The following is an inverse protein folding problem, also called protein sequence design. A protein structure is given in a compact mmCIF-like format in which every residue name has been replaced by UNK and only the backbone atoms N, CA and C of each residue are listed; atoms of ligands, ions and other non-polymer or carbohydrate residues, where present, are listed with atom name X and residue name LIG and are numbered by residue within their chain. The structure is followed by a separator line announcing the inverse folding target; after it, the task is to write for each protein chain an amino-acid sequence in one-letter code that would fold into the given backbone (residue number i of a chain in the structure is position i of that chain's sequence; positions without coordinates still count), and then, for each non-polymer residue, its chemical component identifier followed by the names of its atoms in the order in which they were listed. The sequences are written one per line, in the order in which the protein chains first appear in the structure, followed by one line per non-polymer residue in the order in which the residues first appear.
data_IF_459377927088
#
_entry.id   IF_459377927088
#
_cell.length_a   1.000
_cell.length_b   1.000
_cell.length_c   1.000
_cell.angle_alpha   90.00
_cell.angle_beta   90.00
_cell.angle_gamma   90.00
#
_symmetry.space_group_name_H-M   'P 1'
#
loop_
_entity.id
_entity.type
_entity.pdbx_description
1 polymer ?
#
# COMPACT_ATOMS: atom_id res chain seq x y z
N UNK A 1 -11.52 0.21 -20.34
CA UNK A 1 -11.64 -1.68 -20.48
C UNK A 1 -12.95 -2.38 -19.95
N UNK A 2 -13.66 -3.23 -20.27
CA UNK A 2 -14.50 -3.41 -20.22
C UNK A 2 -14.20 -4.81 -18.62
N UNK A 3 -14.76 -5.39 -17.93
CA UNK A 3 -14.79 -6.47 -17.34
C UNK A 3 -14.59 -7.62 -17.87
N UNK A 4 -14.98 -7.98 -18.90
CA UNK A 4 -14.82 -9.21 -19.53
C UNK A 4 -13.23 -9.38 -20.29
N UNK A 5 -13.02 -8.02 -20.74
CA UNK A 5 -11.72 -7.83 -21.26
C UNK A 5 -10.74 -7.90 -20.23
N UNK A 6 -11.09 -7.28 -19.04
CA UNK A 6 -10.12 -7.29 -18.03
C UNK A 6 -9.65 -9.06 -17.11
N UNK A 7 -10.82 -9.80 -17.07
CA UNK A 7 -11.30 -10.91 -16.94
C UNK A 7 -10.21 -11.54 -17.57
N UNK A 8 -10.48 -11.46 -19.20
CA UNK A 8 -9.60 -12.54 -20.16
C UNK A 8 -8.06 -12.51 -20.02
N UNK A 9 -7.50 -11.12 -19.29
CA UNK A 9 -6.07 -11.05 -19.24
C UNK A 9 -5.37 -11.95 -17.71
N UNK A 10 -6.14 -11.77 -16.93
CA UNK A 10 -6.02 -12.94 -15.48
C UNK A 10 -5.22 -13.89 -15.86
N UNK A 11 -3.73 -14.13 -15.44
CA UNK A 11 -3.21 -15.35 -15.37
C UNK A 11 -3.42 -16.05 -13.73
N UNK A 12 -4.80 -17.09 -13.92
CA UNK A 12 -4.88 -17.29 -12.59
C UNK A 12 -3.49 -18.63 -12.07
N UNK A 13 -2.96 -18.81 -10.81
CA UNK A 13 -2.14 -19.75 -10.22
C UNK A 13 -3.19 -21.02 -9.24
N UNK A 14 -2.55 -21.69 -9.10
CA UNK A 14 -3.43 -22.97 -8.68
C UNK A 14 -3.68 -22.63 -6.90
N UNK A 15 -3.67 -21.63 -6.35
CA UNK A 15 -4.01 -21.08 -4.86
C UNK A 15 -5.28 -20.23 -5.49
N UNK A 16 -5.66 -19.74 -6.83
CA UNK A 16 -6.98 -19.12 -7.21
C UNK A 16 -6.64 -17.36 -7.00
N UNK A 17 -5.01 -17.14 -7.22
CA UNK A 17 -4.38 -15.99 -7.20
C UNK A 17 -4.53 -15.62 -8.60
N UNK A 18 -4.93 -14.22 -8.92
CA UNK A 18 -5.30 -14.19 -10.23
C UNK A 18 -4.02 -12.49 -10.21
N UNK A 19 -3.40 -12.57 -11.62
CA UNK A 19 -2.02 -11.72 -11.88
C UNK A 19 -2.39 -11.52 -13.33
N UNK A 20 -2.73 -9.62 -13.47
CA UNK A 20 -2.33 -9.00 -14.54
C UNK A 20 -1.73 -7.54 -14.87
N UNK A 21 -0.83 -7.70 -15.64
CA UNK A 21 -0.39 -6.30 -15.50
C UNK A 21 -1.46 -5.00 -16.38
N UNK A 22 -1.39 -3.86 -15.45
CA UNK A 22 -2.07 -2.79 -15.49
C UNK A 22 -1.66 -1.82 -15.48
N UNK A 23 -0.97 -1.06 -16.76
CA UNK A 23 -0.92 0.60 -16.38
C UNK A 23 -1.39 1.33 -15.60
N UNK A 24 -1.09 1.58 -14.24
CA UNK A 24 -1.32 2.49 -13.16
C UNK A 24 -0.93 4.25 -13.82
N UNK A 25 -2.09 5.02 -14.20
CA UNK A 25 -1.84 6.31 -14.68
C UNK A 25 -1.00 7.30 -13.56
N UNK A 26 -1.57 6.92 -12.06
CA UNK A 26 -0.75 7.34 -11.31
C UNK A 26 0.79 7.24 -10.59
N UNK A 27 1.03 6.25 -11.38
CA UNK A 27 2.94 5.90 -11.28
C UNK A 27 3.66 5.98 -12.48
N UNK A 28 2.58 6.50 -13.56
CA UNK A 28 3.44 6.09 -15.12
C UNK A 28 3.86 5.04 -15.59
N UNK A 29 3.10 3.93 -14.87
CA UNK A 29 3.77 2.49 -15.19
C UNK A 29 3.07 1.31 -15.54
N UNK A 30 3.18 0.10 -15.78
CA UNK A 30 2.80 -1.15 -15.43
C UNK A 30 2.72 -1.63 -14.27
N UNK A 31 1.68 -1.85 -13.26
CA UNK A 31 2.05 -2.50 -12.15
C UNK A 31 1.08 -3.78 -12.09
N UNK A 32 1.35 -4.94 -11.18
CA UNK A 32 0.59 -5.80 -11.18
C UNK A 32 -0.39 -5.85 -10.40
N UNK A 33 -1.99 -6.20 -10.93
CA UNK A 33 -2.65 -6.70 -9.60
C UNK A 33 -3.25 -7.69 -9.20
N UNK A 34 -2.94 -8.24 -8.10
CA UNK A 34 -3.06 -9.62 -7.37
C UNK A 34 -4.63 -9.72 -7.11
N UNK A 35 -5.44 -10.47 -7.64
CA UNK A 35 -6.81 -10.55 -7.61
C UNK A 35 -6.94 -11.75 -6.65
N UNK A 36 -7.53 -11.98 -5.33
CA UNK A 36 -7.43 -13.34 -4.45
C UNK A 36 -9.07 -13.44 -4.26
N UNK A 37 -8.83 -14.24 -5.45
CA UNK A 37 -10.54 -15.17 -5.43
C UNK A 37 -11.09 -15.83 -4.33
N UNK A 38 -12.47 -16.18 -3.99
CA UNK A 38 -13.01 -17.01 -3.27
C UNK A 38 -12.74 -18.28 -3.29
N UNK A 39 -13.41 -18.82 -4.80
CA UNK A 39 -12.46 -20.36 -5.20
C UNK A 39 -11.95 -20.35 -6.12
N UNK A 40 -10.53 -21.01 -5.42
CA UNK A 40 -9.43 -21.49 -5.86
C UNK A 40 -9.33 -22.62 -7.25
N UNK A 41 -10.51 -23.06 -7.39
CA UNK A 41 -11.02 -24.06 -7.89
C UNK A 41 -11.39 -23.82 -9.17
N UNK A 42 -12.44 -22.68 -9.50
CA UNK A 42 -12.71 -21.68 -10.36
C UNK A 42 -12.80 -20.00 -10.20
N UNK A 43 -11.21 -19.93 -10.25
CA UNK A 43 -11.35 -18.41 -9.92
C UNK A 43 -12.09 -17.50 -11.02
N UNK A 44 -12.54 -16.43 -10.58
CA UNK A 44 -13.09 -15.46 -10.79
C UNK A 44 -13.19 -13.94 -10.17
N UNK A 45 -13.34 -13.15 -10.41
CA UNK A 45 -13.28 -11.80 -9.81
C UNK A 45 -14.95 -11.22 -9.44
N UNK A 46 -15.54 -10.60 -8.67
CA UNK A 46 -16.90 -10.21 -8.50
C UNK A 46 -16.68 -8.69 -9.08
N UNK A 47 -17.99 -8.16 -9.37
CA UNK A 47 -18.30 -7.04 -9.95
C UNK A 47 -17.59 -6.12 -8.73
N UNK A 48 -17.20 -6.20 -7.55
CA UNK A 48 -17.15 -5.38 -6.60
C UNK A 48 -15.97 -5.02 -6.54
N UNK A 49 -15.11 -6.34 -6.86
CA UNK A 49 -13.32 -6.48 -7.19
C UNK A 49 -13.22 -5.63 -8.13
N UNK A 50 -14.53 -5.76 -9.27
CA UNK A 50 -13.81 -4.80 -10.63
C UNK A 50 -13.70 -3.38 -10.49
N UNK A 51 -15.06 -2.74 -9.98
CA UNK A 51 -15.49 -2.08 -9.37
C UNK A 51 -14.49 -1.37 -8.54
N UNK A 52 -13.59 -1.94 -7.74
CA UNK A 52 -12.39 -1.87 -7.34
C UNK A 52 -11.31 -1.50 -7.77
N UNK A 53 -10.59 -1.55 -8.99
CA UNK A 53 -9.69 -1.86 -9.72
C UNK A 53 -9.81 -0.59 -10.47
N UNK A 54 -11.45 -0.32 -11.44
CA UNK A 54 -11.82 0.61 -11.74
C UNK A 54 -11.28 2.43 -10.72
N UNK A 55 -11.39 2.16 -9.49
CA UNK A 55 -11.68 3.03 -8.34
C UNK A 55 -9.92 3.06 -8.63
N UNK A 56 -9.27 2.59 -8.58
CA UNK A 56 -7.69 2.56 -8.32
C UNK A 56 -6.79 2.93 -9.68
N UNK A 57 -7.64 2.58 -10.53
CA UNK A 57 -6.90 3.34 -12.34
C UNK A 57 -7.53 4.64 -11.87
N UNK A 58 -8.74 5.18 -11.40
CA UNK A 58 -9.34 6.26 -11.30
C UNK A 58 -8.59 7.58 -10.05
N UNK A 59 -7.67 7.28 -9.67
CA UNK A 59 -6.77 7.58 -8.21
C UNK A 59 -5.77 9.06 -9.27
N UNK A 60 -6.36 9.94 -8.91
CA UNK A 60 -5.93 11.38 -9.68
C UNK A 60 -4.17 11.56 -9.51
N UNK A 61 -3.53 11.99 -10.49
CA UNK A 61 -2.16 11.59 -10.33
C UNK A 61 -1.62 12.23 -9.24
N UNK A 62 -2.45 13.60 -8.96
CA UNK A 62 -2.28 14.26 -7.68
C UNK A 62 -2.12 13.72 -6.20
N UNK A 63 -2.48 12.37 -6.17
CA UNK A 63 -2.55 12.02 -5.00
C UNK A 63 -1.34 11.47 -4.61
N UNK A 64 -0.08 11.41 -5.49
CA UNK A 64 1.24 10.83 -5.63
C UNK A 64 1.86 11.85 -4.00
N UNK A 65 1.05 13.00 -4.11
CA UNK A 65 1.50 14.04 -2.71
C UNK A 65 1.37 13.04 -1.88
N UNK A 66 0.03 12.68 -1.61
CA UNK A 66 -0.33 12.15 0.02
C UNK A 66 0.67 10.82 -0.30
N UNK A 67 0.65 9.83 -0.90
CA UNK A 67 1.80 9.15 -0.93
C UNK A 67 3.11 9.04 -0.37
N UNK A 68 3.51 10.47 -0.85
CA UNK A 68 5.18 10.63 -0.46
C UNK A 68 4.97 11.17 0.82
N UNK A 69 3.76 12.01 1.33
CA UNK A 69 3.65 11.87 2.87
C UNK A 69 3.78 10.72 3.36
N UNK A 70 2.55 9.63 2.83
CA UNK A 70 2.50 7.98 4.22
C UNK A 70 3.95 7.78 4.37
N UNK A 71 5.03 7.57 2.97
CA UNK A 71 6.01 6.81 3.04
C UNK A 71 7.00 7.88 3.71
N UNK A 72 6.67 9.29 3.92
CA UNK A 72 8.26 9.68 4.70
C UNK A 72 7.11 9.78 6.22
N UNK A 73 5.73 9.51 6.54
CA UNK A 73 5.19 9.14 7.87
C UNK A 73 5.79 7.57 8.19
N UNK A 74 5.77 6.54 7.31
CA UNK A 74 6.40 5.51 6.94
C UNK A 74 8.08 5.22 7.73
N UNK A 75 8.70 6.30 7.21
CA UNK A 75 10.46 6.20 7.38
C UNK A 75 10.39 6.86 9.02
N UNK A 76 9.62 8.02 9.08
CA UNK A 76 10.02 8.96 10.52
C UNK A 76 9.48 7.66 11.59
N UNK A 77 8.35 7.07 11.56
CA UNK A 77 7.52 6.38 12.59
C UNK A 77 8.96 5.18 12.77
N UNK A 78 9.15 4.25 11.28
CA UNK A 78 9.96 2.94 11.62
C UNK A 78 11.26 3.37 12.71
N UNK A 79 12.07 4.91 12.19
CA UNK A 79 13.16 5.22 12.74
C UNK A 79 12.95 5.47 13.83
N UNK A 80 12.11 5.56 14.30
CA UNK A 80 11.73 6.17 16.14
C UNK A 80 11.91 4.94 16.85
N UNK A 81 11.13 3.90 16.63
CA UNK A 81 10.54 2.69 17.40
C UNK A 81 11.63 1.60 17.02
N UNK A 82 12.49 1.33 15.79
CA UNK A 82 13.23 0.55 15.40
C UNK A 82 14.81 0.91 15.64
N UNK A 83 15.23 -0.11 15.56
CA UNK A 83 17.27 -0.24 15.54
C UNK A 83 17.44 -1.03 14.65
N UNK A 84 17.47 -0.05 13.03
CA UNK A 84 18.59 -0.46 12.04
C UNK A 84 19.73 -0.75 11.82
N UNK A 85 21.04 -0.52 13.25
CA UNK A 85 22.11 -0.91 13.15
C UNK A 85 22.82 0.76 12.69
N UNK A 86 22.06 1.66 12.75
CA UNK A 86 22.81 2.85 12.25
C UNK A 86 23.53 3.72 13.29
N UNK A 87 24.83 3.67 13.81
CA UNK A 87 25.68 3.81 14.81
C UNK A 87 25.62 5.96 14.73
N UNK A 88 25.12 6.21 15.84
CA UNK A 88 25.13 7.68 16.04
C UNK A 88 26.71 8.57 15.61
N UNK A 89 26.52 9.87 14.82
CA UNK A 89 27.37 10.28 15.55
C UNK A 89 27.53 11.48 16.46
N UNK A 90 28.95 11.73 17.06
CA UNK A 90 28.88 12.72 18.21
C UNK A 90 27.79 13.80 18.07
N UNK A 91 26.28 13.42 18.54
CA UNK A 91 25.57 14.99 18.91
C UNK A 91 24.32 14.37 18.20
N UNK A 92 24.43 13.28 17.42
CA UNK A 92 23.21 13.00 16.70
C UNK A 92 22.14 11.89 17.58
N UNK A 93 21.06 11.33 17.04
CA UNK A 93 20.27 11.11 18.07
C UNK A 93 20.31 9.67 16.86
N UNK A 94 19.84 8.50 17.77
CA UNK A 94 19.69 7.14 16.37
C UNK A 94 18.83 7.47 15.27
N UNK A 95 17.68 8.30 15.76
CA UNK A 95 17.06 8.47 14.43
C UNK A 95 17.40 8.99 12.92
N UNK A 96 18.11 10.14 13.77
CA UNK A 96 18.84 11.15 12.45
C UNK A 96 19.97 10.33 12.17
N UNK A 97 20.78 9.77 12.72
CA UNK A 97 21.63 8.51 12.51
C UNK A 97 21.00 7.34 10.86
N UNK A 98 19.65 7.05 11.62
CA UNK A 98 19.03 6.66 10.54
C UNK A 98 18.47 7.17 9.31
N UNK A 99 18.41 8.47 9.45
CA UNK A 99 17.65 9.11 8.18
C UNK A 99 19.11 9.53 7.23
N UNK A 100 20.14 9.85 7.92
CA UNK A 100 21.81 10.02 7.44
C UNK A 100 22.19 8.75 6.68
N UNK A 101 22.07 7.52 7.15
CA UNK A 101 22.65 6.47 6.54
C UNK A 101 21.69 5.99 5.37
N UNK A 102 20.46 6.15 5.28
CA UNK A 102 19.31 5.79 4.35
C UNK A 102 19.42 6.68 3.20
N UNK A 103 20.06 7.98 3.66
CA UNK A 103 20.24 9.30 2.86
C UNK A 103 18.88 9.89 2.49
N UNK A 104 17.99 9.89 3.25
CA UNK A 104 16.67 10.20 3.33
C UNK A 104 16.66 11.70 4.18
N UNK A 105 16.38 12.50 3.15
CA UNK A 105 16.22 14.37 3.67
C UNK A 105 14.53 15.29 3.60
N UNK A 106 13.47 14.00 2.97
CA UNK A 106 12.62 14.47 2.77
C UNK A 106 11.33 14.01 2.16
N UNK A 107 10.11 13.61 1.93
CA UNK A 107 9.01 12.83 1.84
C UNK A 107 9.44 12.44 -0.22
N UNK A 108 10.18 13.28 -0.74
CA UNK A 108 10.31 12.95 -2.49
C UNK A 108 11.52 12.16 -2.03
N UNK A 109 12.58 12.05 -1.25
CA UNK A 109 13.57 10.99 -1.17
C UNK A 109 12.73 9.77 -1.17
N UNK A 110 11.89 9.79 -0.16
CA UNK A 110 11.19 8.42 0.95
C UNK A 110 10.57 7.80 -0.62
N UNK A 111 9.80 8.03 -1.25
CA UNK A 111 9.46 7.64 -2.49
C UNK A 111 10.04 7.24 -3.58
N UNK A 112 10.77 8.29 -3.94
CA UNK A 112 12.07 7.50 -4.81
C UNK A 112 13.02 6.52 -4.43
N UNK A 113 12.75 6.34 -3.38
CA UNK A 113 13.50 4.81 -2.54
C UNK A 113 12.80 3.89 -2.61
N UNK A 114 11.60 3.95 -2.24
CA UNK A 114 10.48 3.23 -2.35
C UNK A 114 9.83 2.39 -3.76
N UNK A 115 9.46 1.34 -3.19
CA UNK A 115 9.42 0.86 -4.83
C UNK A 115 8.25 -0.30 -4.36
N UNK A 116 7.00 0.16 -5.66
CA UNK A 116 5.58 -0.44 -5.45
C UNK A 116 5.54 -1.67 -6.20
N UNK A 117 5.11 -2.71 -5.39
CA UNK A 117 5.33 -4.10 -5.97
C UNK A 117 4.11 -4.20 -6.56
N UNK A 118 2.88 -4.36 -6.38
CA UNK A 118 1.28 -4.65 -6.54
C UNK A 118 0.22 -4.12 -5.88
N UNK A 119 -0.43 -4.44 -6.88
CA UNK A 119 -1.82 -4.02 -6.00
C UNK A 119 -2.84 -4.89 -5.46
N UNK A 120 -3.01 -5.50 -4.40
CA UNK A 120 -3.57 -6.25 -3.96
C UNK A 120 -5.18 -6.43 -3.51
N UNK A 121 -5.92 -7.10 -4.37
CA UNK A 121 -7.56 -7.03 -3.97
C UNK A 121 -7.92 -8.26 -3.86
N UNK A 122 -8.60 -8.40 -2.52
CA UNK A 122 -9.02 -9.59 -1.92
C UNK A 122 -10.91 -9.96 -2.00
N UNK A 123 -11.34 -10.90 -2.12
CA UNK A 123 -12.68 -10.84 -2.26
C UNK A 123 -13.24 -10.83 -0.58
N UNK A 124 -12.29 -11.15 0.25
CA UNK A 124 -12.21 -11.45 1.60
C UNK A 124 -12.98 -9.88 1.94
N UNK A 125 -12.57 -8.54 1.13
CA UNK A 125 -12.86 -7.57 1.08
C UNK A 125 -14.36 -6.88 0.84
N UNK A 126 -15.03 -7.95 0.13
CA UNK A 126 -16.31 -7.66 -0.93
C UNK A 126 -17.27 -7.71 0.35
N UNK A 127 -16.84 -8.43 1.93
CA UNK A 127 -17.50 -8.63 2.77
C UNK A 127 -18.07 -7.01 3.38
N UNK A 128 -17.03 -6.30 3.67
CA UNK A 128 -16.97 -4.98 4.36
C UNK A 128 -18.12 -4.17 2.82
N UNK A 129 -17.98 -2.95 3.70
CA UNK A 129 -18.96 -1.77 3.14
C UNK A 129 -18.57 -1.71 1.91
N UNK A 130 -16.68 -0.55 2.42
CA UNK A 130 -16.33 -0.17 1.71
C UNK A 130 -15.77 -1.25 0.47
N UNK A 131 -15.03 -0.53 -0.46
CA UNK A 131 -14.73 -1.38 -1.76
C UNK A 131 -12.71 -0.97 -1.43
N UNK A 132 -12.17 -1.60 -1.22
CA UNK A 132 -10.71 -1.54 -0.65
C UNK A 132 -9.55 -2.49 -1.88
N UNK A 133 -8.61 -1.90 -1.79
CA UNK A 133 -7.50 -2.00 -2.31
C UNK A 133 -6.51 -1.51 -1.27
N UNK A 134 -5.30 -2.58 -1.80
CA UNK A 134 -4.35 -2.53 -1.02
C UNK A 134 -2.83 -2.29 -2.13
N UNK A 135 -2.30 -1.30 -1.62
CA UNK A 135 -1.02 -0.95 -2.60
C UNK A 135 0.28 -1.45 -2.15
N UNK A 136 1.09 -2.31 -2.55
CA UNK A 136 2.22 -2.92 -1.78
C UNK A 136 3.36 -2.14 -2.21
N UNK A 137 4.04 -1.71 -1.08
CA UNK A 137 5.36 -1.14 -1.14
C UNK A 137 6.21 -1.78 -0.20
N UNK A 138 7.63 -1.54 -1.31
CA UNK A 138 8.91 -1.94 -0.16
C UNK A 138 9.02 -0.38 0.13
N UNK A 139 9.11 0.09 1.30
CA UNK A 139 9.04 1.78 1.64
C UNK A 139 10.63 1.98 1.74
N UNK A 140 11.06 2.87 2.03
CA UNK A 140 12.46 3.26 2.18
C UNK A 140 13.33 3.19 3.23
N UNK A 141 12.58 2.36 3.91
CA UNK A 141 13.32 1.94 5.52
C UNK A 141 13.17 0.78 5.33
N UNK A 142 12.79 0.05 4.28
CA UNK A 142 13.66 -1.83 4.03
C UNK A 142 11.90 -2.07 4.90
N UNK A 143 10.80 -2.02 4.73
CA UNK A 143 9.55 -2.16 4.87
C UNK A 143 8.43 -2.50 4.19
N UNK A 144 7.82 -4.12 4.53
CA UNK A 144 6.83 -4.38 3.04
C UNK A 144 5.59 -3.62 3.84
N UNK A 145 5.03 -2.47 3.11
CA UNK A 145 3.98 -2.45 3.60
C UNK A 145 2.56 -1.96 3.17
N UNK A 146 1.57 -1.83 3.54
CA UNK A 146 0.14 -1.71 2.54
C UNK A 146 -0.30 -0.10 2.60
N UNK A 147 -0.56 0.50 1.72
CA UNK A 147 -1.23 1.55 1.38
C UNK A 147 -2.36 1.30 0.93
N UNK A 148 -3.13 1.86 1.87
CA UNK A 148 -4.86 1.28 1.81
C UNK A 148 -5.73 2.13 0.78
N UNK A 149 -6.33 2.21 0.47
CA UNK A 149 -7.32 2.81 -0.84
C UNK A 149 -8.49 2.06 -0.75
N UNK A 150 -9.45 2.82 -0.39
CA UNK A 150 -10.80 2.79 0.15
C UNK A 150 -11.69 3.31 -1.11
N UNK A 151 -12.55 3.36 -1.57
CA UNK A 151 -13.62 3.60 -2.36
C UNK A 151 -12.50 4.85 -3.52
N UNK A 152 -11.93 4.46 -4.17
CA UNK A 152 -11.32 5.51 -4.75
C UNK A 152 -10.08 6.55 -4.15
N UNK A 153 -10.18 6.59 -2.77
CA UNK A 153 -9.43 7.48 -2.33
C UNK A 153 -8.17 6.60 -1.70
N UNK A 154 -7.44 7.28 -0.90
CA UNK A 154 -5.90 6.78 -0.04
C UNK A 154 -5.91 7.42 0.60
N UNK A 155 -6.09 6.55 2.38
CA UNK A 155 -6.51 6.30 3.36
C UNK A 155 -5.96 6.75 4.50
N UNK A 156 -4.98 5.63 4.50
CA UNK A 156 -3.51 5.38 5.45
C UNK A 156 -2.54 4.38 4.73
N UNK A 157 -1.59 4.32 5.73
CA UNK A 157 -0.96 2.82 5.04
C UNK A 157 -0.72 2.17 6.53
N UNK A 158 -0.62 0.52 6.26
CA UNK A 158 -0.42 -0.27 7.51
C UNK A 158 0.47 -1.40 7.02
N UNK A 159 1.00 -2.01 8.08
CA UNK A 159 1.71 -3.39 7.55
C UNK A 159 0.96 -4.27 6.85
N UNK A 160 2.39 -5.06 5.74
CA UNK A 160 1.14 -6.09 4.90
C UNK A 160 0.48 -7.12 5.86
N UNK A 161 -0.56 -7.64 4.94
CA UNK A 161 -1.67 -8.36 5.82
C UNK A 161 -2.41 -7.64 6.69
N UNK A 162 -3.08 -6.21 6.86
CA UNK A 162 -3.47 -5.34 7.65
C UNK A 162 -4.80 -5.80 7.59
N UNK A 163 -5.80 -5.79 8.62
CA UNK A 163 -6.94 -6.24 8.96
C UNK A 163 -8.07 -5.17 8.22
N UNK A 164 -8.59 -5.06 6.67
CA UNK A 164 -9.26 -3.96 6.28
C UNK A 164 -10.35 -3.23 6.74
N UNK A 165 -11.32 -4.17 7.89
CA UNK A 165 -12.51 -4.09 8.68
C UNK A 165 -12.53 -2.95 9.84
N UNK A 166 -11.08 -2.34 10.15
CA UNK A 166 -10.38 -1.55 11.12
C UNK A 166 -10.66 0.05 10.35
N UNK A 167 -10.56 -0.07 9.29
CA UNK A 167 -10.53 1.11 8.14
C UNK A 167 -12.47 1.40 7.88
N UNK A 168 -13.31 0.43 8.15
CA UNK A 168 -14.50 0.55 7.81
C UNK A 168 -15.34 2.10 8.35
N UNK A 169 -14.62 2.47 10.02
CA UNK A 169 -15.45 3.74 10.98
C UNK A 169 -13.97 4.70 11.30
N UNK A 170 -13.15 4.17 10.82
CA UNK A 170 -11.66 4.79 11.25
C UNK A 170 -10.96 5.00 10.11
N UNK A 171 -10.82 5.88 9.30
CA UNK A 171 -9.68 5.87 7.62
C UNK A 171 -8.28 5.88 8.64
N UNK A 172 -8.44 6.61 9.63
CA UNK A 172 -6.96 6.53 10.30
C UNK A 172 -6.83 6.03 11.37
N UNK A 173 -7.05 4.90 11.09
CA UNK A 173 -6.82 3.88 12.02
C UNK A 173 -5.65 3.53 12.29
N UNK A 174 -4.35 2.82 11.58
CA UNK A 174 -3.27 2.34 11.77
C UNK A 174 -2.35 3.73 12.05
N UNK A 175 -2.63 5.38 11.41
CA UNK A 175 -2.03 6.06 12.46
C UNK A 175 -2.65 6.46 13.75
N UNK A 176 -3.73 6.48 13.70
CA UNK A 176 -3.96 6.59 15.20
C UNK A 176 -3.55 5.85 16.08
N UNK A 177 -2.90 4.13 15.82
CA UNK A 177 -2.01 3.47 16.55
C UNK A 177 -0.51 3.71 16.64
N UNK A 178 0.25 4.29 15.17
CA UNK A 178 1.23 5.51 15.16
C UNK A 178 1.49 6.27 16.51
N UNK A 179 0.28 7.31 16.49
CA UNK A 179 0.59 8.53 17.19
C UNK A 179 0.52 8.17 18.79
N UNK A 180 0.11 6.93 19.13
CA UNK A 180 -0.35 6.02 20.86
C UNK A 180 1.01 5.89 20.82
N UNK A 181 1.53 4.93 19.93
CA UNK A 181 2.99 4.19 20.37
C UNK A 181 4.22 5.45 20.67
N UNK A 182 4.22 6.12 19.54
CA UNK A 182 4.97 7.63 19.72
C UNK A 182 5.10 8.77 21.16
N UNK A 183 3.97 8.41 21.99
CA UNK A 183 3.56 9.47 22.66
C UNK A 183 3.86 8.53 24.29
N UNK A 184 3.84 7.38 24.31
CA UNK A 184 4.15 6.40 25.27
C UNK A 184 5.54 6.23 25.39
#
# INVERSE_FOLDING_TARGET
MTKQEFENKINWDTYGIGYVDVYLPLFDREVVFELFSEDSKNPSITDKMYATVEDVLKLQPNSIEQIEDLLWEECDFSFTVGDYGCEPEDGETVKEAHFREFELFNKQDAYSKSNVQSVQISYESDKLEGRYAEIQVDSASDNLISIIVKNGKIIDYDDDGTNLDWFETDEQYAHNCRIKVMNE
#
